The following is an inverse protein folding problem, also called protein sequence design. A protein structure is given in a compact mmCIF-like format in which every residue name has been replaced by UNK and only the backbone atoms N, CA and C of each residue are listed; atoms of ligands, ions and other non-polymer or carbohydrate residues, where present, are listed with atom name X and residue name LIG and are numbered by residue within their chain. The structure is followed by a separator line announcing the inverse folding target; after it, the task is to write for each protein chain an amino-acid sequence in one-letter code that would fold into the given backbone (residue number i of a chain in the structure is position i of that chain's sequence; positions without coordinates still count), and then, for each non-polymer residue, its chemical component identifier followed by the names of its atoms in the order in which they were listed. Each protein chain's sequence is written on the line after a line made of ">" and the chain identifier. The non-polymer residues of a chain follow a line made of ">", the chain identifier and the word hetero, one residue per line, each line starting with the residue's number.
data_IF_619743915423
#
_entry.id   IF_619743915423
#
_cell.length_a   1.000
_cell.length_b   1.000
_cell.length_c   1.000
_cell.angle_alpha   90.00
_cell.angle_beta   90.00
_cell.angle_gamma   90.00
#
_symmetry.space_group_name_H-M   'P 1'
#
loop_
_entity.id
_entity.type
_entity.pdbx_description
1 polymer ?
#
# COMPACT_ATOMS: atom_id res chain seq x y z
N UNK A 1 -24.26 42.11 32.42
CA UNK A 1 -23.95 42.78 31.20
C UNK A 1 -22.77 43.65 30.96
N UNK A 2 -21.74 43.06 30.11
CA UNK A 2 -20.59 43.44 29.59
C UNK A 2 -19.71 42.40 28.89
N UNK A 3 -19.65 42.39 27.99
CA UNK A 3 -18.49 41.39 27.08
C UNK A 3 -17.60 41.79 26.62
N UNK A 4 -16.39 41.30 27.02
CA UNK A 4 -15.35 41.92 26.44
C UNK A 4 -14.18 41.11 25.72
N UNK A 5 -14.55 40.99 24.35
CA UNK A 5 -13.74 39.79 23.22
C UNK A 5 -12.32 40.00 22.90
N UNK A 6 -11.56 39.11 23.18
CA UNK A 6 -10.09 39.43 22.52
C UNK A 6 -9.77 37.97 21.85
N UNK A 7 -9.59 38.50 20.70
CA UNK A 7 -9.82 37.66 19.31
C UNK A 7 -8.37 38.17 18.63
N UNK A 8 -7.05 37.35 19.12
CA UNK A 8 -5.63 37.31 18.60
C UNK A 8 -5.94 36.25 16.86
N UNK A 9 -5.77 37.34 16.31
CA UNK A 9 -5.98 36.71 14.72
C UNK A 9 -4.44 36.82 14.46
N UNK A 10 -4.03 35.07 14.40
CA UNK A 10 -2.60 34.92 14.22
C UNK A 10 -3.13 34.41 12.15
N UNK A 11 -2.05 35.36 11.71
CA UNK A 11 -2.33 35.63 10.36
C UNK A 11 -0.83 34.88 9.71
N UNK A 12 -0.30 33.73 9.64
CA UNK A 12 0.39 32.64 9.14
C UNK A 12 0.30 33.03 7.83
N UNK A 13 1.38 33.79 7.11
CA UNK A 13 1.44 34.10 5.30
C UNK A 13 2.59 32.79 5.14
N UNK A 14 2.36 32.28 4.72
CA UNK A 14 3.21 30.92 3.74
C UNK A 14 3.66 31.88 2.74
N UNK A 15 4.37 32.19 2.14
CA UNK A 15 5.30 32.22 0.66
C UNK A 15 5.86 31.06 0.23
N UNK A 16 4.98 30.56 -0.31
CA UNK A 16 5.49 30.18 -1.49
C UNK A 16 6.35 30.30 -2.44
N UNK A 17 7.64 30.27 -2.27
CA UNK A 17 8.75 30.31 -3.20
C UNK A 17 8.76 29.35 -4.23
N UNK A 18 8.40 29.80 -5.57
CA UNK A 18 8.41 29.00 -6.88
C UNK A 18 9.93 30.15 -7.29
N UNK A 19 11.04 28.72 -7.07
CA UNK A 19 12.68 28.69 -7.78
C UNK A 19 12.66 27.66 -7.89
N UNK A 20 12.30 27.36 -9.03
CA UNK A 20 12.84 26.97 -10.36
C UNK A 20 14.67 27.12 -10.98
N UNK A 21 15.64 27.27 -11.04
CA UNK A 21 16.71 26.12 -12.25
C UNK A 21 17.81 25.94 -11.04
N UNK A 22 18.48 24.51 -11.08
CA UNK A 22 19.49 24.05 -11.15
C UNK A 22 20.86 24.40 -12.50
N UNK A 23 21.74 25.51 -12.47
CA UNK A 23 22.48 25.49 -13.50
C UNK A 23 23.36 24.09 -13.69
N UNK A 24 23.17 23.30 -14.78
CA UNK A 24 24.22 22.68 -14.92
C UNK A 24 24.46 22.97 -15.96
N UNK A 25 25.73 23.55 -16.49
CA UNK A 25 26.84 23.98 -17.31
C UNK A 25 27.82 22.71 -17.63
N UNK A 26 27.79 22.76 -18.71
CA UNK A 26 28.48 21.39 -19.23
C UNK A 26 29.58 22.12 -20.22
N UNK A 27 30.78 22.53 -19.84
CA UNK A 27 31.65 23.08 -20.45
C UNK A 27 32.02 21.91 -21.60
N UNK A 28 32.12 22.62 -22.61
CA UNK A 28 33.02 21.92 -23.93
C UNK A 28 33.31 20.82 -24.31
N UNK A 29 33.35 19.94 -25.07
CA UNK A 29 34.15 19.21 -25.85
C UNK A 29 33.92 19.37 -27.51
N UNK A 30 34.08 20.82 -28.21
CA UNK A 30 33.98 20.27 -30.08
C UNK A 30 35.04 19.65 -29.71
N UNK A 31 34.76 18.19 -30.15
CA UNK A 31 35.45 17.51 -31.21
C UNK A 31 34.49 16.97 -32.27
N UNK A 32 35.20 17.25 -33.73
CA UNK A 32 34.73 16.49 -34.71
C UNK A 32 35.49 15.10 -34.97
N UNK A 33 34.36 13.85 -34.81
CA UNK A 33 34.43 12.68 -35.46
C UNK A 33 33.64 12.31 -36.41
N UNK A 34 34.16 12.51 -38.01
CA UNK A 34 33.74 11.60 -38.74
C UNK A 34 33.95 10.59 -38.32
N UNK A 35 33.69 9.43 -37.77
CA UNK A 35 33.88 8.08 -38.16
C UNK A 35 32.23 7.01 -37.81
N UNK A 36 31.80 6.90 -39.45
CA UNK A 36 30.74 5.69 -39.43
C UNK A 36 31.18 4.59 -38.94
N UNK A 37 30.87 4.07 -37.60
CA UNK A 37 30.32 2.73 -37.27
C UNK A 37 29.66 2.53 -37.27
N UNK A 38 29.30 1.66 -38.76
CA UNK A 38 28.26 0.71 -38.44
C UNK A 38 28.24 -0.22 -37.48
N UNK A 39 26.86 -0.10 -36.49
CA UNK A 39 26.65 -0.68 -35.59
C UNK A 39 25.87 -2.10 -36.27
N UNK A 40 25.98 -3.35 -35.79
CA UNK A 40 25.24 -4.29 -36.16
C UNK A 40 23.78 -4.17 -35.85
N UNK A 41 22.77 -4.13 -36.75
CA UNK A 41 21.26 -5.00 -35.63
C UNK A 41 21.56 -6.38 -35.20
N UNK A 42 20.42 -6.67 -34.37
CA UNK A 42 20.84 -7.41 -33.16
C UNK A 42 21.87 -7.96 -32.21
N UNK A 43 21.05 -6.91 -31.13
CA UNK A 43 21.43 -7.99 -29.54
C UNK A 43 20.38 -7.55 -28.91
N UNK A 44 19.35 -7.46 -29.52
CA UNK A 44 17.76 -7.33 -28.49
C UNK A 44 18.64 -7.96 -27.33
N UNK A 45 18.97 -7.61 -25.93
CA UNK A 45 19.08 -8.03 -24.64
C UNK A 45 17.60 -8.03 -23.94
N UNK A 46 17.07 -9.02 -24.90
CA UNK A 46 15.67 -9.31 -24.22
C UNK A 46 16.73 -9.79 -22.47
N UNK A 47 16.71 -9.26 -21.46
CA UNK A 47 16.78 -9.63 -20.01
C UNK A 47 15.22 -10.25 -20.08
N UNK A 48 15.36 -11.61 -20.63
CA UNK A 48 14.61 -12.71 -20.00
C UNK A 48 14.79 -12.62 -18.37
N UNK A 49 13.20 -12.03 -17.74
CA UNK A 49 13.59 -11.94 -16.52
C UNK A 49 13.01 -13.38 -16.22
N UNK A 50 13.75 -14.67 -16.37
CA UNK A 50 13.39 -16.06 -15.53
C UNK A 50 12.91 -15.38 -14.39
N UNK A 51 11.69 -14.53 -13.76
CA UNK A 51 11.45 -15.12 -12.46
C UNK A 51 11.53 -16.68 -12.61
N UNK A 52 12.40 -17.21 -11.98
CA UNK A 52 12.82 -18.47 -11.10
C UNK A 52 11.72 -18.25 -9.86
N UNK A 53 10.57 -19.08 -10.73
CA UNK A 53 9.41 -19.74 -9.41
C UNK A 53 9.81 -20.90 -9.19
N UNK A 54 10.90 -20.91 -8.46
CA UNK A 54 10.92 -21.63 -7.07
C UNK A 54 9.89 -21.72 -7.19
N UNK A 55 9.24 -23.42 -7.39
CA UNK A 55 7.92 -23.81 -6.98
C UNK A 55 7.90 -23.68 -5.36
N UNK A 56 7.94 -23.31 -4.79
CA UNK A 56 7.73 -22.90 -3.19
C UNK A 56 7.56 -25.08 -2.90
N UNK A 57 8.21 -25.52 -2.37
CA UNK A 57 8.02 -27.13 -2.11
C UNK A 57 6.29 -27.55 -1.52
N UNK A 58 5.20 -28.20 -2.02
CA UNK A 58 4.05 -28.33 -1.79
C UNK A 58 3.84 -28.14 -0.04
N UNK A 59 3.06 -27.27 0.53
CA UNK A 59 2.97 -26.93 2.00
C UNK A 59 4.02 -25.71 2.63
N UNK A 60 4.67 -25.60 1.71
CA UNK A 60 5.51 -23.95 2.53
C UNK A 60 4.62 -22.76 2.73
N UNK A 61 3.10 -22.92 2.80
CA UNK A 61 2.48 -21.61 2.69
C UNK A 61 3.05 -20.54 1.91
N UNK A 62 2.05 -18.75 2.13
CA UNK A 62 2.81 -18.11 1.77
C UNK A 62 3.81 -17.47 1.75
N UNK A 63 4.30 -16.82 0.40
CA UNK A 63 5.31 -16.60 0.96
C UNK A 63 5.24 -15.02 0.32
N UNK A 64 6.35 -13.99 0.53
CA UNK A 64 6.11 -12.28 0.60
C UNK A 64 6.12 -12.20 -1.26
N UNK A 65 6.99 -12.74 -1.84
CA UNK A 65 6.62 -13.11 -3.44
C UNK A 65 5.50 -13.28 -3.80
N UNK A 66 4.64 -14.05 -3.09
CA UNK A 66 3.34 -14.40 -3.74
C UNK A 66 2.61 -13.79 -3.47
N UNK A 67 2.07 -13.63 -2.04
CA UNK A 67 1.27 -12.30 -1.66
C UNK A 67 1.59 -10.88 -2.70
N UNK A 68 3.23 -10.69 -2.91
CA UNK A 68 3.22 -8.81 -3.63
C UNK A 68 2.49 -9.17 -5.03
N UNK A 69 2.50 -10.54 -5.65
CA UNK A 69 1.78 -11.00 -7.13
C UNK A 69 0.34 -11.36 -7.14
N UNK A 70 -0.17 -11.33 -5.70
CA UNK A 70 -1.77 -11.53 -5.39
C UNK A 70 -2.65 -10.87 -5.95
N UNK A 71 -3.90 -11.15 -5.94
CA UNK A 71 -5.04 -10.28 -6.04
C UNK A 71 -5.99 -9.91 -5.16
N UNK A 72 -6.36 -8.65 -4.66
CA UNK A 72 -6.76 -8.20 -3.96
C UNK A 72 -8.28 -7.37 -3.65
N UNK A 73 -9.29 -7.85 -3.10
CA UNK A 73 -10.83 -6.80 -3.05
C UNK A 73 -10.99 -5.88 -2.02
N UNK A 74 -9.60 -4.59 -2.45
CA UNK A 74 -9.68 -3.69 -1.23
C UNK A 74 -10.85 -2.67 -1.22
N UNK A 75 -10.95 -2.47 0.40
CA UNK A 75 -12.39 -1.76 0.46
C UNK A 75 -12.88 -0.45 -0.34
N UNK A 76 -13.03 -0.50 -1.67
CA UNK A 76 -13.11 0.63 -2.45
C UNK A 76 -14.49 1.72 -1.79
N UNK A 77 -13.92 2.90 -1.41
CA UNK A 77 -14.83 3.85 -1.28
C UNK A 77 -15.25 4.63 -2.30
N UNK A 78 -16.33 4.46 -2.71
CA UNK A 78 -16.89 5.55 -3.64
C UNK A 78 -17.72 6.32 -2.73
N UNK A 79 -17.74 7.32 -3.12
CA UNK A 79 -18.65 8.89 -2.22
C UNK A 79 -20.07 8.48 -2.58
N UNK A 80 -20.59 7.31 -3.62
CA UNK A 80 -21.75 7.10 -3.63
C UNK A 80 -22.50 5.51 -3.11
N UNK A 81 -21.43 5.16 -1.96
CA UNK A 81 -22.30 4.29 -0.94
C UNK A 81 -21.88 2.64 -2.03
N UNK A 82 -21.79 3.21 -3.16
CA UNK A 82 -21.59 1.43 -4.07
C UNK A 82 -20.17 1.15 -3.77
N UNK A 83 -19.69 0.19 -2.73
CA UNK A 83 -18.29 -0.73 -2.33
C UNK A 83 -18.88 -1.71 -4.12
N UNK A 84 -17.94 -0.92 -4.79
CA UNK A 84 -17.40 -1.90 -6.33
C UNK A 84 -16.20 -2.95 -5.38
N UNK A 85 -16.85 -3.89 -5.41
CA UNK A 85 -15.60 -5.19 -5.07
C UNK A 85 -14.95 -5.25 -6.27
N UNK A 86 -13.47 -5.29 -6.62
CA UNK A 86 -12.85 -5.26 -7.79
C UNK A 86 -12.05 -5.86 -7.64
N UNK A 87 -11.46 -6.38 -8.06
CA UNK A 87 -10.14 -7.55 -7.93
C UNK A 87 -8.96 -6.76 -8.39
N UNK A 88 -7.96 -6.60 -7.98
CA UNK A 88 -7.05 -5.82 -8.33
C UNK A 88 -5.59 -6.74 -8.08
N UNK A 89 -5.07 -6.98 -9.44
CA UNK A 89 -3.99 -7.88 -9.07
C UNK A 89 -2.51 -6.92 -9.40
N UNK A 90 -1.89 -7.20 -8.20
CA UNK A 90 -0.56 -6.54 -7.65
C UNK A 90 0.94 -7.01 -8.95
N UNK A 91 1.59 -6.42 -9.16
CA UNK A 91 2.77 -7.04 -9.95
C UNK A 91 3.72 -6.18 -8.20
N UNK A 92 4.74 -7.11 -8.57
CA UNK A 92 5.27 -6.74 -7.45
C UNK A 92 5.32 -5.68 -6.06
N UNK A 93 4.41 -6.08 -5.44
CA UNK A 93 3.38 -5.81 -4.69
C UNK A 93 2.54 -3.80 -4.95
N UNK A 94 2.67 -3.61 -6.05
CA UNK A 94 1.98 -2.50 -6.27
C UNK A 94 1.06 -2.59 -7.74
N UNK A 95 0.17 -1.75 -7.68
CA UNK A 95 -1.04 -1.49 -8.18
C UNK A 95 -0.64 -0.09 -9.16
N UNK A 96 -0.17 -0.22 -9.89
CA UNK A 96 0.20 0.81 -11.28
C UNK A 96 -1.00 0.88 -12.05
N UNK A 97 -2.05 1.74 -12.07
CA UNK A 97 -2.77 2.19 -13.34
C UNK A 97 -1.99 2.44 -14.74
N UNK A 98 -2.51 1.61 -15.60
CA UNK A 98 -1.48 1.78 -17.10
C UNK A 98 -2.48 0.96 -17.69
N UNK A 99 -3.49 0.21 -17.46
CA UNK A 99 -4.62 0.36 -18.88
C UNK A 99 -5.99 1.25 -18.46
N UNK A 100 -5.55 2.12 -19.73
CA UNK A 100 -5.85 3.50 -20.03
C UNK A 100 -7.62 3.50 -19.87
N UNK A 101 -8.52 2.24 -19.21
CA UNK A 101 -9.94 1.81 -19.91
C UNK A 101 -10.86 1.48 -18.20
N UNK A 102 -10.23 1.80 -17.23
CA UNK A 102 -10.67 2.01 -16.09
C UNK A 102 -10.82 3.01 -15.55
N UNK A 103 -12.00 3.75 -15.15
CA UNK A 103 -12.03 4.40 -14.01
C UNK A 103 -12.24 3.93 -12.62
N UNK A 104 -10.74 3.43 -12.68
CA UNK A 104 -10.32 3.39 -11.20
C UNK A 104 -10.00 4.42 -10.50
N UNK A 105 -10.79 4.62 -9.58
CA UNK A 105 -10.86 5.95 -8.18
C UNK A 105 -9.25 5.65 -7.68
N UNK A 106 -8.61 4.86 -7.65
CA UNK A 106 -6.75 5.13 -6.87
C UNK A 106 -6.05 5.43 -8.18
N UNK A 107 -5.27 5.97 -7.75
CA UNK A 107 -3.99 6.59 -8.25
C UNK A 107 -3.25 5.46 -7.67
N UNK A 108 -3.03 4.94 -6.56
CA UNK A 108 -2.02 4.02 -6.60
C UNK A 108 -2.67 2.83 -5.26
N UNK A 109 -2.20 1.89 -5.27
CA UNK A 109 -2.43 0.78 -4.46
C UNK A 109 -1.33 -0.08 -4.35
N UNK A 110 -0.42 0.14 -2.63
CA UNK A 110 0.68 -0.33 -2.78
C UNK A 110 1.03 -1.38 -1.24
N UNK A 111 0.89 -2.83 -1.59
CA UNK A 111 1.60 -3.45 -0.35
C UNK A 111 3.16 -2.65 0.61
N UNK A 112 2.48 -2.21 1.85
CA UNK A 112 3.90 -1.57 2.51
C UNK A 112 4.65 -2.13 3.54
N UNK A 113 3.58 -3.35 4.13
CA UNK A 113 3.91 -4.26 5.19
C UNK A 113 3.49 -5.83 4.97
N UNK A 114 4.42 -6.66 4.83
CA UNK A 114 4.00 -8.05 4.76
C UNK A 114 4.57 -8.39 6.18
N UNK A 115 3.46 -9.53 7.30
CA UNK A 115 3.67 -9.96 8.42
C UNK A 115 2.91 -11.62 8.00
N UNK A 116 4.04 -12.72 8.08
CA UNK A 116 3.81 -14.03 8.00
C UNK A 116 3.56 -14.84 9.23
N UNK A 117 2.60 -15.56 9.14
CA UNK A 117 2.18 -16.81 10.46
C UNK A 117 1.13 -17.32 10.13
N UNK A 118 0.57 -18.63 10.56
CA UNK A 118 -0.29 -19.17 10.44
C UNK A 118 -1.62 -18.35 11.10
N UNK A 119 -2.24 -18.09 10.67
CA UNK A 119 -3.31 -17.26 10.73
C UNK A 119 -4.90 -18.17 11.31
N UNK A 120 -5.02 -18.91 10.47
CA UNK A 120 -6.33 -19.92 10.71
C UNK A 120 -6.10 -21.52 11.37
N UNK A 121 -4.75 -21.48 11.86
CA UNK A 121 -4.33 -22.75 12.84
C UNK A 121 -4.41 -24.06 11.68
N UNK A 122 -3.82 -24.45 10.60
CA UNK A 122 -3.90 -25.33 9.47
C UNK A 122 -2.44 -25.40 9.78
N UNK A 123 -1.27 -24.71 10.15
CA UNK A 123 -0.16 -25.19 10.49
C UNK A 123 0.53 -24.63 8.89
N UNK A 124 0.26 -23.69 8.72
CA UNK A 124 0.52 -23.80 7.09
C UNK A 124 0.99 -21.48 7.32
N UNK A 125 1.95 -21.16 6.75
CA UNK A 125 2.08 -19.77 6.79
C UNK A 125 1.15 -19.20 5.87
N UNK A 126 0.63 -18.36 6.15
CA UNK A 126 -0.70 -17.19 5.75
C UNK A 126 0.30 -15.55 5.66
N UNK A 127 -0.01 -14.59 5.57
CA UNK A 127 -0.02 -13.71 5.50
C UNK A 127 -1.21 -12.44 5.56
N UNK A 128 -0.94 -11.51 6.78
CA UNK A 128 -1.66 -10.34 6.65
C UNK A 128 -0.50 -8.97 6.13
N UNK A 129 -1.63 -8.45 5.92
CA UNK A 129 -0.58 -7.28 4.75
C UNK A 129 -1.39 -5.96 5.23
N UNK A 130 -0.29 -4.96 5.01
CA UNK A 130 -1.32 -3.50 4.90
C UNK A 130 -0.85 -2.71 3.52
N UNK A 131 -2.02 -2.70 3.18
CA UNK A 131 -2.64 -1.91 1.69
C UNK A 131 -2.42 -0.39 2.35
N UNK A 132 -1.69 0.78 1.34
CA UNK A 132 -1.78 1.94 1.45
C UNK A 132 -2.51 2.23 0.48
N UNK A 133 -3.46 3.39 0.09
CA UNK A 133 -3.81 3.76 -0.97
C UNK A 133 -4.00 5.38 -0.78
N UNK A 134 -3.83 5.46 -2.16
CA UNK A 134 -3.71 7.28 -2.44
C UNK A 134 -4.96 7.48 -3.90
N UNK A 135 -5.62 8.71 -3.68
CA UNK A 135 -6.79 8.91 -4.25
C UNK A 135 -6.59 10.79 -3.90
N UNK A 136 -6.80 11.29 -4.88
CA UNK A 136 -6.87 13.23 -4.74
C UNK A 136 -6.16 13.39 -3.38
N UNK A 137 -4.85 12.73 -3.25
CA UNK A 137 -4.46 13.77 -1.89
C UNK A 137 -4.63 12.58 -0.74
N UNK A 138 -5.42 11.83 -1.09
CA UNK A 138 -5.90 11.42 0.23
C UNK A 138 -5.67 10.29 0.40
N UNK A 139 -4.70 9.72 1.31
CA UNK A 139 -4.05 8.70 2.31
C UNK A 139 -4.81 7.83 2.98
N UNK A 140 -4.64 6.70 2.55
CA UNK A 140 -5.43 5.22 3.83
C UNK A 140 -5.04 4.36 4.02
N UNK A 141 -5.11 3.59 5.12
CA UNK A 141 -4.65 2.33 5.27
C UNK A 141 -5.93 1.30 5.41
N UNK A 142 -5.50 -0.13 4.70
CA UNK A 142 -6.39 -1.39 5.00
C UNK A 142 -4.68 -2.30 5.70
N UNK A 143 -6.21 -3.49 6.45
CA UNK A 143 -5.32 -4.66 6.16
C UNK A 143 -6.20 -5.78 5.90
N UNK A 144 -5.33 -6.43 4.95
CA UNK A 144 -5.90 -7.54 3.91
C UNK A 144 -5.47 -8.95 4.13
N UNK A 145 -6.00 -10.11 4.72
CA UNK A 145 -5.45 -11.26 5.08
C UNK A 145 -5.98 -12.46 3.59
N UNK A 146 -4.04 -12.86 3.13
CA UNK A 146 -4.20 -14.11 2.66
C UNK A 146 -3.55 -15.39 3.01
N UNK A 147 -4.51 -16.29 2.88
CA UNK A 147 -4.08 -17.69 3.91
C UNK A 147 -3.88 -18.08 1.89
N UNK A 148 -2.92 -19.66 2.63
CA UNK A 148 -2.68 -20.60 2.07
C UNK A 148 -3.68 -21.50 1.53
N UNK A 149 -4.02 -21.29 0.32
CA UNK A 149 -5.55 -22.09 -0.10
C UNK A 149 -5.01 -23.48 -0.70
N UNK A 150 -4.38 -24.58 -0.10
CA UNK A 150 -3.53 -25.18 -1.19
C UNK A 150 -2.59 -24.87 -2.02
N UNK A 151 -1.62 -24.16 -1.82
CA UNK A 151 -0.76 -23.64 -2.35
C UNK A 151 -0.66 -22.80 -2.96
N UNK A 152 -2.12 -21.87 -2.82
CA UNK A 152 -3.24 -20.96 -3.74
C UNK A 152 -2.92 -19.58 -2.81
N UNK A 153 -2.48 -18.52 -3.09
CA UNK A 153 -2.46 -17.37 -1.87
C UNK A 153 -4.29 -17.17 -2.13
N UNK A 154 -4.83 -16.84 -1.14
CA UNK A 154 -6.14 -16.27 -1.61
C UNK A 154 -6.36 -15.28 -0.09
N UNK A 155 -7.14 -14.30 -1.17
CA UNK A 155 -7.69 -13.12 0.08
C UNK A 155 -9.04 -13.21 0.26
N UNK A 156 -9.26 -13.40 2.19
CA UNK A 156 -10.24 -13.91 2.61
C UNK A 156 -10.86 -12.73 3.30
N UNK A 157 -10.09 -11.65 3.66
CA UNK A 157 -10.85 -10.74 4.60
C UNK A 157 -9.43 -9.29 4.43
N UNK A 158 -10.77 -8.14 4.58
CA UNK A 158 -10.22 -6.92 4.92
C UNK A 158 -10.55 -6.07 5.66
N UNK A 159 -10.00 -5.10 6.27
CA UNK A 159 -10.34 -4.09 8.02
C UNK A 159 -9.80 -3.08 6.97
N UNK A 160 -10.25 -1.66 6.90
CA UNK A 160 -9.90 -0.31 6.61
C UNK A 160 -9.80 0.56 7.85
N UNK A 161 -9.15 0.94 7.56
CA UNK A 161 -8.44 1.83 8.99
C UNK A 161 -9.21 3.55 8.95
N UNK A 162 -9.67 4.10 7.64
CA UNK A 162 -9.66 5.34 7.24
C UNK A 162 -8.60 5.97 6.78
N UNK A 163 -9.21 7.09 6.28
CA UNK A 163 -7.91 8.05 5.65
C UNK A 163 -7.21 9.28 6.92
N UNK A 164 -6.10 9.18 6.36
CA UNK A 164 -4.80 9.72 7.42
C UNK A 164 -4.56 8.84 8.70
N UNK A 165 -4.75 7.24 8.37
CA UNK A 165 -5.11 6.39 9.06
C UNK A 165 -3.03 5.97 8.54
N UNK A 166 -2.10 5.54 8.98
CA UNK A 166 -0.86 5.15 9.48
C UNK A 166 -0.78 3.62 10.16
N UNK A 167 -0.35 2.40 9.21
CA UNK A 167 0.00 1.14 10.04
C UNK A 167 1.62 1.42 9.88
N UNK A 168 2.03 1.37 11.64
CA UNK A 168 3.58 1.65 11.93
C UNK A 168 3.95 0.16 12.05
N UNK A 169 3.32 -0.56 12.43
CA UNK A 169 3.52 -1.80 12.66
C UNK A 169 2.96 -3.08 12.14
N UNK A 170 2.82 -3.82 12.14
CA UNK A 170 2.27 -5.45 11.53
C UNK A 170 3.06 -6.61 12.06
N UNK A 171 2.69 -7.67 12.49
CA UNK A 171 2.85 -8.72 12.76
C UNK A 171 1.63 -9.90 13.01
N UNK A 172 2.01 -10.81 13.07
CA UNK A 172 1.46 -12.35 13.46
C UNK A 172 1.76 -13.14 14.54
N UNK A 173 1.30 -13.44 15.48
CA UNK A 173 1.69 -14.00 16.90
C UNK A 173 0.46 -14.67 17.50
N UNK A 174 0.77 -15.93 17.38
CA UNK A 174 -0.52 -17.33 17.81
C UNK A 174 -1.92 -17.02 16.92
N UNK A 175 -1.74 -16.77 15.53
CA UNK A 175 -2.92 -16.50 14.87
C UNK A 175 -3.89 -15.57 15.04
N UNK A 176 -2.84 -14.51 15.66
CA UNK A 176 -3.51 -12.98 15.75
C UNK A 176 -2.95 -11.79 14.94
N UNK A 177 -3.21 -11.26 14.22
CA UNK A 177 -2.39 -9.83 13.92
C UNK A 177 -2.60 -8.53 14.89
N UNK A 178 -1.26 -8.63 15.11
CA UNK A 178 -0.88 -7.19 16.23
C UNK A 178 -0.70 -5.90 15.23
N UNK A 179 -1.06 -4.72 15.73
CA UNK A 179 -1.10 -3.62 14.70
C UNK A 179 -0.68 -2.54 16.12
N UNK A 180 0.52 -1.73 15.29
CA UNK A 180 0.52 -0.43 15.74
C UNK A 180 0.04 0.66 14.54
N UNK A 181 -0.90 1.60 14.89
CA UNK A 181 -1.54 2.51 14.17
C UNK A 181 -1.52 3.63 14.92
N UNK A 182 -1.29 4.46 13.70
CA UNK A 182 -1.47 6.09 14.73
C UNK A 182 -2.35 6.38 13.13
N UNK A 183 -3.26 7.67 13.78
CA UNK A 183 -4.08 8.82 12.90
C UNK A 183 -3.67 10.09 13.40
N UNK A 184 -3.64 10.62 12.16
CA UNK A 184 -2.97 12.13 12.10
C UNK A 184 -4.34 12.87 12.60
N UNK A 185 -5.75 12.69 12.59
CA UNK A 185 -6.78 13.48 12.98
C UNK A 185 -7.21 13.26 14.70
N UNK A 186 -6.94 12.07 15.30
CA UNK A 186 -7.14 11.70 16.22
C UNK A 186 -6.29 11.94 17.38
N UNK A 187 -5.24 11.35 17.18
CA UNK A 187 -3.99 11.23 18.12
C UNK A 187 -2.54 12.34 17.81
N UNK A 188 -2.47 12.66 18.50
CA UNK A 188 -0.98 13.92 18.42
C UNK A 188 0.47 12.55 18.27
N UNK A 189 0.26 11.94 17.30
CA UNK A 189 1.59 11.55 17.04
C UNK A 189 1.55 9.96 17.88
N UNK A 190 0.52 9.84 18.55
CA UNK A 190 0.43 8.26 19.49
C UNK A 190 -0.14 6.92 19.22
N UNK A 191 1.11 5.93 18.64
CA UNK A 191 0.92 4.81 18.55
C UNK A 191 -0.58 4.45 19.25
N UNK A 192 -1.63 3.77 18.58
CA UNK A 192 -2.52 2.46 19.11
C UNK A 192 -1.88 1.53 19.15
N UNK A 193 -1.78 0.02 19.73
CA UNK A 193 -1.80 -1.43 19.54
C UNK A 193 -3.13 -1.26 19.80
N UNK A 194 -3.59 -2.26 18.53
CA UNK A 194 -4.30 -3.34 18.39
C UNK A 194 -4.20 -4.75 18.09
N UNK A 195 -5.43 -5.57 18.49
CA UNK A 195 -4.69 -6.77 18.34
C UNK A 195 -6.52 -7.61 17.63
N UNK A 196 -6.29 -8.26 16.06
CA UNK A 196 -7.48 -8.94 15.35
C UNK A 196 -7.22 -10.25 15.05
N UNK A 197 -8.28 -11.12 15.12
CA UNK A 197 -8.10 -12.19 15.07
C UNK A 197 -9.30 -12.51 13.61
N UNK A 198 -8.72 -13.36 12.67
CA UNK A 198 -9.34 -13.91 11.89
C UNK A 198 -10.30 -15.64 12.45
N UNK A 199 -12.26 -14.76 12.33
CA UNK A 199 -13.13 -15.21 12.52
C UNK A 199 -14.07 -15.59 10.85
N UNK A 200 -14.15 -16.77 11.16
CA UNK A 200 -14.89 -16.70 9.63
C UNK A 200 -14.70 -16.00 8.56
N UNK A 201 -13.46 -15.61 7.78
CA UNK A 201 -12.98 -14.89 7.16
C UNK A 201 -13.28 -13.60 7.45
N UNK A 202 -13.95 -13.03 8.59
CA UNK A 202 -13.57 -11.56 8.80
C UNK A 202 -12.25 -11.57 10.22
N UNK A 203 -12.30 -10.24 9.93
CA UNK A 203 -11.55 -9.70 10.86
C UNK A 203 -12.27 -9.20 12.05
N UNK A 204 -12.08 -9.94 13.59
CA UNK A 204 -12.61 -9.17 14.46
C UNK A 204 -11.83 -8.82 15.27
N UNK A 205 -11.88 -7.48 16.23
CA UNK A 205 -11.04 -7.01 17.09
C UNK A 205 -11.77 -5.17 17.26
N UNK A 206 -11.06 -4.66 18.37
CA UNK A 206 -11.50 -3.45 18.51
C UNK A 206 -10.75 -2.30 17.62
N UNK A 207 -11.65 -1.43 17.26
CA UNK A 207 -11.88 -0.32 16.73
C UNK A 207 -10.55 0.85 16.98
N UNK A 208 -9.79 1.13 16.69
CA UNK A 208 -8.41 1.87 17.15
C UNK A 208 -8.90 3.29 17.32
N UNK A 209 -9.62 3.68 17.03
CA UNK A 209 -10.13 5.74 16.97
C UNK A 209 -11.91 5.54 17.52
N UNK A 210 -11.92 4.21 17.98
CA UNK A 210 -13.33 4.31 18.48
C UNK A 210 -14.37 4.00 17.31
N UNK A 211 -15.86 4.48 17.46
CA UNK A 211 -16.97 4.03 16.63
C UNK A 211 -16.80 5.47 15.19
N UNK A 212 -15.79 5.26 14.58
CA UNK A 212 -15.79 6.28 13.44
C UNK A 212 -16.70 6.41 12.54
N UNK A 213 -17.81 7.45 12.83
CA UNK A 213 -18.73 7.93 11.73
C UNK A 213 -18.12 8.06 10.28
N UNK A 214 -17.84 7.21 9.48
CA UNK A 214 -17.24 7.70 8.21
C UNK A 214 -18.04 8.01 7.53
#
# INVERSE_FOLDING_TARGET
>A
MSISSVREQMRISRHLSTDTRLPFQFTGIKGTLKNSVRFPALALLAMISTAITANAAPGAGVTVQSVRNSSFHPAIWTYVDQIEVRSLRLLNGIYEKGRKNVDSDYELLQIVKVALGDLNGDGKTDAAVSLYHMKDDREASEVAIVLDLKGVPVHVATRFFGVGTEIMDLSVVNGSIRLEVSNAKYCEGQGKTVTYRLINNKLVGPDPFGKTRY
#
